data_IF_604398014857
#
_entry.id   IF_604398014857
#
_cell.length_a   1.000
_cell.length_b   1.000
_cell.length_c   1.000
_cell.angle_alpha   90.00
_cell.angle_beta   90.00
_cell.angle_gamma   90.00
#
_symmetry.space_group_name_H-M   'P 1'
#
loop_
_entity.id
_entity.type
_entity.pdbx_description
1 polymer ?
#
# COMPACT_ATOMS: atom_id res chain seq x y z
N UNK A 1 10.09 19.62 -5.63
CA UNK A 1 10.97 18.96 -5.21
C UNK A 1 11.26 18.75 -3.26
N UNK A 2 12.32 20.33 -3.61
CA UNK A 2 13.12 20.96 -2.50
C UNK A 2 12.66 20.27 -1.23
N UNK A 3 11.09 21.11 -1.34
CA UNK A 3 9.89 20.88 -0.01
C UNK A 3 9.24 19.70 0.24
N UNK A 4 9.12 18.97 -0.72
CA UNK A 4 8.91 17.15 -0.46
C UNK A 4 10.12 16.60 0.42
N UNK A 5 11.08 17.05 -0.36
CA UNK A 5 12.05 16.37 0.05
C UNK A 5 12.82 16.19 2.06
N UNK A 6 12.30 18.14 1.97
CA UNK A 6 12.60 18.40 3.24
C UNK A 6 11.67 18.23 4.21
N UNK A 7 9.61 17.69 3.75
CA UNK A 7 8.84 17.47 4.36
C UNK A 7 9.12 16.24 4.73
N UNK A 8 9.80 14.68 3.86
CA UNK A 8 9.74 13.51 4.25
C UNK A 8 10.92 13.83 5.11
N UNK A 9 12.23 14.39 4.86
CA UNK A 9 13.38 14.55 5.87
C UNK A 9 13.03 14.81 7.60
N UNK A 10 12.00 15.80 7.07
CA UNK A 10 11.40 16.09 8.80
C UNK A 10 10.62 15.52 9.21
N UNK A 11 9.26 14.76 8.56
CA UNK A 11 8.25 14.25 9.10
C UNK A 11 8.14 12.34 9.09
N UNK A 12 8.99 12.31 7.70
CA UNK A 12 8.62 10.75 7.43
C UNK A 12 10.05 9.93 7.68
N UNK A 13 10.84 10.40 7.52
CA UNK A 13 12.35 9.47 7.81
C UNK A 13 12.66 9.24 8.88
N UNK A 14 12.89 7.50 9.04
CA UNK A 14 13.02 7.04 10.48
C UNK A 14 11.55 7.28 10.81
N UNK A 15 10.57 7.24 10.66
CA UNK A 15 9.45 7.16 11.86
C UNK A 15 8.67 5.97 11.56
N UNK A 16 7.90 5.79 12.52
CA UNK A 16 7.55 3.91 12.91
C UNK A 16 6.04 4.29 13.30
N UNK A 17 4.77 3.92 11.98
CA UNK A 17 3.76 4.25 12.62
C UNK A 17 3.01 2.57 12.98
N UNK A 18 1.37 2.99 13.03
CA UNK A 18 0.87 1.76 13.58
C UNK A 18 -0.54 1.79 12.74
N UNK A 19 -1.00 0.90 12.29
CA UNK A 19 -2.80 0.75 11.92
C UNK A 19 -3.58 0.19 12.67
N UNK A 20 -4.56 1.04 13.67
CA UNK A 20 -5.18 -0.10 14.26
C UNK A 20 -5.98 -1.52 13.60
N UNK A 21 -6.35 -2.34 14.11
CA UNK A 21 -7.23 -3.26 14.12
C UNK A 21 -7.94 -2.90 12.59
N UNK A 22 -8.17 -3.19 11.44
CA UNK A 22 -9.17 -2.86 10.44
C UNK A 22 -9.53 -3.57 10.01
N UNK A 23 -11.06 -4.14 9.53
CA UNK A 23 -12.16 -4.81 8.96
C UNK A 23 -12.62 -4.80 7.95
N UNK A 24 -12.37 -5.37 6.98
CA UNK A 24 -12.87 -5.20 5.58
C UNK A 24 -12.99 -6.87 4.75
N UNK A 25 -14.43 -6.31 4.14
CA UNK A 25 -14.93 -7.34 2.91
C UNK A 25 -14.19 -8.19 1.79
N UNK A 26 -14.19 -9.07 1.42
CA UNK A 26 -13.99 -9.50 0.18
C UNK A 26 -15.15 -10.77 -0.19
N UNK A 27 -15.37 -11.34 -1.58
CA UNK A 27 -16.14 -11.77 -2.07
C UNK A 27 -17.46 -11.84 -1.96
N UNK A 28 -18.02 -10.30 -1.73
CA UNK A 28 -19.57 -9.91 -1.04
C UNK A 28 -20.07 -10.25 0.30
N UNK A 29 -19.15 -10.20 1.32
CA UNK A 29 -19.22 -10.21 2.63
C UNK A 29 -19.21 -11.99 2.91
N UNK A 30 -18.31 -12.84 1.62
CA UNK A 30 -18.57 -14.49 2.00
C UNK A 30 -17.07 -14.52 3.15
N UNK A 31 -16.35 -13.52 3.02
CA UNK A 31 -15.14 -13.69 3.58
C UNK A 31 -14.71 -12.49 4.41
N UNK A 32 -14.13 -12.17 5.70
CA UNK A 32 -13.89 -10.99 6.44
C UNK A 32 -12.26 -10.91 6.72
N UNK A 33 -12.00 -10.59 6.23
CA UNK A 33 -10.11 -9.90 6.13
C UNK A 33 -9.92 -8.70 7.95
N UNK A 34 -9.24 -8.95 8.33
CA UNK A 34 -8.36 -8.45 9.74
C UNK A 34 -7.14 -8.32 9.69
N UNK A 35 -6.78 -6.87 9.28
CA UNK A 35 -5.50 -6.37 9.27
C UNK A 35 -5.05 -5.67 10.32
N UNK A 36 -3.68 -5.25 10.68
CA UNK A 36 -2.77 -5.00 11.34
C UNK A 36 -1.15 -4.60 10.84
N UNK A 37 -0.64 -3.23 10.99
CA UNK A 37 0.66 -3.20 10.56
C UNK A 37 1.45 -2.45 11.65
N UNK A 38 2.68 -2.13 11.62
CA UNK A 38 3.70 -1.53 11.66
C UNK A 38 4.53 -0.63 10.56
N UNK A 39 4.26 0.14 10.14
CA UNK A 39 5.12 0.50 8.67
C UNK A 39 6.09 1.65 9.44
N UNK A 40 7.41 1.50 8.97
CA UNK A 40 9.06 2.01 9.15
C UNK A 40 9.05 3.00 7.77
N UNK A 41 9.29 3.98 7.57
CA UNK A 41 10.26 4.93 6.80
C UNK A 41 11.25 4.83 7.27
N UNK A 42 12.51 4.58 6.12
CA UNK A 42 13.51 5.20 6.18
C UNK A 42 14.35 5.28 4.68
N UNK A 43 15.88 5.50 5.02
CA UNK A 43 16.84 5.24 4.01
C UNK A 43 16.79 6.46 3.15
N UNK A 44 15.79 7.82 3.64
CA UNK A 44 16.02 8.55 2.58
C UNK A 44 17.24 8.92 1.76
N UNK A 45 17.45 9.29 0.48
CA UNK A 45 18.66 9.28 -0.17
C UNK A 45 18.37 10.30 -1.17
N UNK A 46 18.89 11.27 -1.70
CA UNK A 46 18.45 12.37 -2.62
C UNK A 46 19.78 13.05 -3.30
N UNK A 47 19.44 13.50 -4.81
CA UNK A 47 20.18 13.97 -5.60
C UNK A 47 19.55 15.35 -6.19
N UNK A 48 20.16 15.83 -7.01
CA UNK A 48 19.57 17.27 -7.97
C UNK A 48 18.57 16.95 -8.59
N UNK A 49 18.25 15.52 -9.16
CA UNK A 49 17.37 15.04 -9.99
C UNK A 49 16.17 13.76 -9.66
N UNK A 50 16.21 13.56 -8.07
CA UNK A 50 15.54 12.70 -7.43
C UNK A 50 16.14 11.94 -6.36
N UNK A 51 15.09 11.27 -5.65
CA UNK A 51 15.27 10.26 -4.09
C UNK A 51 13.93 9.34 -3.87
N UNK A 52 15.50 8.74 -3.13
CA UNK A 52 14.41 7.32 -3.03
C UNK A 52 14.19 7.30 -1.22
N UNK A 53 13.58 6.65 -0.94
CA UNK A 53 13.17 6.17 0.35
C UNK A 53 12.39 4.69 0.64
N UNK A 54 12.75 4.08 1.67
CA UNK A 54 12.54 2.86 1.93
C UNK A 54 11.16 3.02 2.60
N UNK A 55 10.47 1.62 2.50
CA UNK A 55 8.64 1.71 3.38
C UNK A 55 9.04 0.33 4.28
N UNK A 56 8.94 0.07 5.14
CA UNK A 56 9.05 -1.11 5.31
C UNK A 56 7.49 -1.71 6.36
N UNK A 57 7.03 -2.81 6.16
CA UNK A 57 5.75 -3.03 6.84
C UNK A 57 6.14 -4.47 7.07
N UNK A 58 5.49 -4.63 8.91
CA UNK A 58 5.45 -5.45 9.35
C UNK A 58 3.74 -5.53 9.57
N UNK A 59 3.31 -6.77 8.59
CA UNK A 59 1.92 -7.40 8.09
C UNK A 59 1.12 -8.01 9.10
N UNK A 60 -0.05 -8.24 9.63
CA UNK A 60 -0.43 -8.81 10.30
C UNK A 60 -2.02 -9.26 9.64
N UNK A 61 -2.38 -10.09 8.84
CA UNK A 61 -3.33 -10.21 8.45
C UNK A 61 -3.92 -11.71 8.77
N UNK A 62 -5.50 -11.54 9.01
CA UNK A 62 -6.51 -13.33 9.07
C UNK A 62 -7.71 -12.58 8.50
N UNK A 63 -8.07 -13.70 7.61
CA UNK A 63 -9.23 -14.18 6.39
C UNK A 63 -9.88 -14.98 7.16
N UNK A 64 -10.99 -14.70 7.08
CA UNK A 64 -12.20 -15.79 8.26
C UNK A 64 -13.31 -15.61 6.92
N UNK A 65 -13.58 -17.25 6.95
CA UNK A 65 -14.89 -17.46 6.13
C UNK A 65 -15.95 -17.47 7.51
N UNK A 66 -17.15 -16.32 6.61
CA UNK A 66 -18.28 -16.02 7.21
C UNK A 66 -19.49 -16.69 6.88
N UNK A 67 -19.85 -17.28 8.17
CA UNK A 67 -21.04 -18.28 7.83
C UNK A 67 -22.40 -17.56 7.92
N UNK A 68 -23.57 -18.38 7.47
CA UNK A 68 -25.20 -17.99 7.08
C UNK A 68 -25.58 -16.92 8.60
N UNK A 69 -25.11 -16.90 9.71
CA UNK A 69 -25.67 -16.40 10.92
C UNK A 69 -24.55 -15.04 10.60
N UNK A 70 -23.74 -14.57 9.86
CA UNK A 70 -22.88 -13.66 9.54
C UNK A 70 -21.44 -13.52 10.92
N UNK A 71 -21.55 -15.27 11.33
CA UNK A 71 -20.37 -15.12 12.22
C UNK A 71 -19.13 -15.58 11.75
N UNK A 72 -17.88 -15.41 12.18
CA UNK A 72 -16.63 -16.25 11.63
C UNK A 72 -17.17 -17.78 11.97
N UNK A 73 -16.70 -18.62 10.85
CA UNK A 73 -16.68 -20.16 10.97
C UNK A 73 -15.43 -20.71 11.58
N UNK A 74 -14.88 -20.46 10.46
CA UNK A 74 -13.25 -20.47 9.32
C UNK A 74 -12.56 -19.96 9.69
N UNK A 75 -11.09 -19.69 10.46
CA UNK A 75 -9.98 -19.06 10.23
C UNK A 75 -9.00 -19.99 8.67
N UNK A 76 -8.83 -19.11 7.53
CA UNK A 76 -8.67 -19.38 6.04
C UNK A 76 -6.93 -18.93 6.11
N UNK A 77 -6.88 -17.66 6.39
CA UNK A 77 -5.56 -17.49 6.45
C UNK A 77 -5.05 -16.78 7.64
N UNK A 78 -3.95 -17.27 8.23
CA UNK A 78 -2.91 -16.31 9.49
C UNK A 78 -1.52 -15.83 9.25
N UNK A 79 -1.56 -14.82 8.62
CA UNK A 79 -0.27 -14.21 8.01
C UNK A 79 0.35 -13.20 8.92
N UNK A 80 1.69 -13.18 8.94
CA UNK A 80 2.62 -12.44 9.40
C UNK A 80 3.84 -12.36 8.80
N UNK A 81 4.05 -11.27 7.72
CA UNK A 81 5.55 -11.41 7.48
C UNK A 81 5.69 -9.83 7.77
N UNK A 82 7.30 -9.75 6.81
CA UNK A 82 8.09 -8.29 7.08
C UNK A 82 7.82 -8.07 5.52
N UNK A 83 7.54 -7.18 4.75
CA UNK A 83 8.26 -6.53 3.36
C UNK A 83 9.00 -5.43 3.54
N UNK A 84 9.76 -5.61 2.65
CA UNK A 84 10.15 -3.62 1.92
C UNK A 84 10.13 -3.70 0.90
N UNK A 85 9.95 -2.38 0.61
CA UNK A 85 9.88 -1.58 -0.33
C UNK A 85 10.44 -0.47 -0.55
N UNK A 86 10.36 0.17 -1.82
CA UNK A 86 10.82 1.54 -2.11
C UNK A 86 10.36 2.50 -3.09
N UNK A 87 10.17 3.40 -2.77
CA UNK A 87 10.40 4.62 -3.82
C UNK A 87 11.25 5.24 -4.49
N UNK A 88 11.21 5.11 -5.78
CA UNK A 88 12.75 6.13 -6.25
C UNK A 88 12.24 6.85 -7.47
N UNK A 89 11.79 8.46 -7.02
CA UNK A 89 11.14 9.56 -7.56
C UNK A 89 12.17 10.11 -8.29
N UNK A 90 12.08 10.82 -9.58
CA UNK A 90 12.96 12.14 -9.93
C UNK A 90 11.64 13.25 -10.83
N UNK A 91 12.41 14.38 -10.70
CA UNK A 91 12.08 15.12 -11.41
C UNK A 91 12.11 14.88 -12.66
N UNK A 92 11.25 15.18 -13.61
CA UNK A 92 10.70 15.42 -15.14
C UNK A 92 11.13 16.86 -15.90
N UNK A 93 12.71 16.62 -16.63
CA UNK A 93 13.32 17.73 -17.45
C UNK A 93 11.99 18.47 -18.37
N UNK A 94 10.89 17.41 -18.93
CA UNK A 94 10.14 18.26 -19.92
C UNK A 94 9.00 18.95 -19.37
N UNK A 95 8.59 18.30 -17.80
CA UNK A 95 7.40 18.76 -17.25
C UNK A 95 7.27 19.43 -16.00
N UNK A 96 8.79 19.33 -15.36
CA UNK A 96 8.97 19.77 -14.08
C UNK A 96 8.38 18.76 -12.82
N UNK A 97 7.37 18.08 -13.32
CA UNK A 97 6.64 17.00 -12.38
C UNK A 97 7.61 15.90 -11.64
N UNK A 98 7.21 15.16 -10.63
CA UNK A 98 8.27 14.04 -10.10
C UNK A 98 7.20 13.07 -10.43
N UNK A 99 7.74 11.78 -10.96
CA UNK A 99 7.19 10.62 -10.93
C UNK A 99 8.26 9.52 -10.82
N UNK A 100 7.90 8.33 -10.86
CA UNK A 100 8.69 7.07 -10.33
C UNK A 100 8.07 5.74 -10.22
N UNK A 101 8.65 5.45 -9.66
CA UNK A 101 8.47 4.00 -8.90
C UNK A 101 8.07 3.59 -7.52
N UNK A 102 7.24 2.78 -7.18
CA UNK A 102 6.92 1.94 -5.89
C UNK A 102 7.40 0.76 -6.50
N UNK A 103 8.32 -0.18 -5.71
CA UNK A 103 8.61 -1.65 -5.71
C UNK A 103 9.03 -2.22 -4.48
N UNK A 104 8.70 -3.88 -4.77
CA UNK A 104 8.54 -4.91 -3.35
C UNK A 104 10.33 -4.66 -3.88
N UNK A 105 11.25 -5.17 -2.58
CA UNK A 105 12.31 -5.77 -2.65
C UNK A 105 12.99 -6.87 -1.99
N UNK A 106 11.94 -7.09 -1.17
CA UNK A 106 11.99 -8.69 -0.46
C UNK A 106 10.91 -8.35 0.68
N UNK A 107 10.83 -9.47 1.17
CA UNK A 107 10.05 -10.36 2.05
C UNK A 107 10.40 -11.31 3.37
N UNK A 108 10.16 -11.46 4.63
CA UNK A 108 10.62 -12.60 5.24
C UNK A 108 9.42 -13.97 5.07
N UNK A 109 8.08 -13.64 4.63
CA UNK A 109 6.87 -14.22 4.33
C UNK A 109 7.06 -15.25 3.40
N UNK A 110 6.63 -16.72 3.73
CA UNK A 110 5.77 -17.81 2.50
C UNK A 110 5.28 -17.36 1.69
N UNK A 111 4.78 -17.32 0.43
CA UNK A 111 3.40 -16.29 -0.13
C UNK A 111 2.89 -15.18 0.19
N UNK A 112 4.00 -14.04 -0.11
CA UNK A 112 3.32 -12.40 0.70
C UNK A 112 3.30 -11.88 -0.27
N UNK A 113 1.20 -11.92 -0.14
CA UNK A 113 0.32 -11.00 -0.98
C UNK A 113 0.72 -10.59 -2.12
N UNK A 114 1.62 -9.65 -1.56
CA UNK A 114 2.60 -8.40 -2.36
C UNK A 114 4.04 -8.81 -2.95
N UNK A 115 4.19 -9.75 -3.38
CA UNK A 115 5.48 -9.96 -4.10
C UNK A 115 5.30 -9.58 -5.33
N UNK A 116 6.82 -9.42 -5.82
CA UNK A 116 7.41 -8.80 -6.87
C UNK A 116 6.19 -7.52 -7.62
N UNK A 117 5.57 -6.73 -6.78
CA UNK A 117 5.00 -5.66 -6.91
C UNK A 117 5.58 -4.61 -7.30
N UNK A 118 5.35 -4.28 -8.52
CA UNK A 118 6.00 -2.46 -9.39
C UNK A 118 4.43 -1.84 -9.55
N UNK A 119 5.07 -0.63 -9.06
CA UNK A 119 4.13 0.12 -9.31
C UNK A 119 4.81 1.76 -9.98
N UNK A 120 3.96 2.25 -11.13
CA UNK A 120 4.46 3.57 -11.73
C UNK A 120 3.40 4.89 -10.26
N UNK A 121 4.44 5.66 -9.76
CA UNK A 121 4.19 6.97 -9.08
C UNK A 121 4.20 8.22 -10.36
N UNK A 122 3.14 8.50 -9.41
CA UNK A 122 2.51 9.64 -10.41
C UNK A 122 1.84 11.00 -9.25
N UNK A 123 1.46 11.84 -10.40
CA UNK A 123 1.05 13.65 -9.10
C UNK A 123 1.36 13.66 -7.98
N UNK A 124 2.48 13.67 -7.63
CA UNK A 124 3.72 14.58 -6.30
C UNK A 124 3.40 15.27 -6.12
N UNK A 125 2.79 15.90 -5.00
CA UNK A 125 2.56 16.94 -5.10
C UNK A 125 2.70 17.69 -2.93
N UNK A 126 2.90 18.34 -2.39
CA UNK A 126 3.33 18.53 -1.04
C UNK A 126 1.82 20.04 -1.75
N UNK A 127 0.50 19.73 -0.98
CA UNK A 127 -0.29 20.90 -0.75
C UNK A 127 -0.91 20.85 0.51
N UNK A 128 -1.21 22.03 1.06
CA UNK A 128 -1.71 22.23 2.48
C UNK A 128 -1.39 21.54 3.79
N UNK A 129 0.33 21.33 3.76
CA UNK A 129 1.22 20.69 4.36
C UNK A 129 0.84 19.02 4.59
N UNK A 130 -0.17 18.46 3.17
CA UNK A 130 -0.22 16.77 2.62
C UNK A 130 0.77 16.86 1.49
N UNK A 131 1.57 16.08 2.18
CA UNK A 131 2.31 15.41 0.43
C UNK A 131 1.08 14.04 0.09
N UNK A 132 0.83 14.20 -0.97
CA UNK A 132 -0.06 13.34 -2.23
C UNK A 132 1.18 12.57 -2.83
N UNK A 133 0.49 11.49 -3.32
CA UNK A 133 1.24 10.49 -4.33
C UNK A 133 -0.04 9.66 -4.87
N UNK A 134 0.00 9.81 -6.38
CA UNK A 134 -0.77 8.69 -6.91
C UNK A 134 0.34 7.38 -7.20
N UNK A 135 -0.44 5.98 -7.32
CA UNK A 135 0.13 5.00 -7.83
C UNK A 135 -0.71 3.96 -8.60
N UNK A 136 -0.07 3.45 -9.58
CA UNK A 136 -0.63 2.85 -10.74
C UNK A 136 0.26 1.11 -10.70
N UNK A 137 -0.32 0.62 -10.01
CA UNK A 137 0.14 -0.89 -10.32
C UNK A 137 0.53 -1.63 -11.55
N UNK A 138 2.16 -1.62 -11.76
CA UNK A 138 1.47 -2.18 -13.58
C UNK A 138 1.46 -3.50 -13.97
N UNK A 139 1.37 -4.12 -12.88
CA UNK A 139 0.92 -5.96 -13.28
C UNK A 139 -0.30 -6.16 -12.07
N UNK A 140 -0.65 -7.24 -12.10
CA UNK A 140 -0.90 -8.12 -10.97
C UNK A 140 -0.73 -8.81 -9.77
N UNK A 141 -1.02 -9.04 -8.55
CA UNK A 141 -1.07 -9.49 -7.46
C UNK A 141 -1.92 -11.27 -7.46
N UNK A 142 -1.63 -11.68 -6.53
CA UNK A 142 -2.77 -12.79 -6.32
C UNK A 142 -3.45 -12.73 -4.88
N UNK A 143 -4.86 -12.53 -5.28
CA UNK A 143 -5.77 -11.73 -4.59
C UNK A 143 -6.81 -13.32 -3.96
N UNK A 144 -6.33 -13.64 -3.24
CA UNK A 144 -6.87 -14.90 -1.98
C UNK A 144 -8.57 -14.82 -2.29
N UNK A 145 -9.55 -15.74 -2.24
CA UNK A 145 -10.59 -16.01 -2.98
C UNK A 145 -11.04 -17.61 -2.09
N UNK A 146 -12.70 -17.53 -2.38
CA UNK A 146 -13.49 -19.18 -1.77
C UNK A 146 -12.48 -20.04 -2.24
N UNK A 147 -12.81 -21.58 -1.31
CA UNK A 147 -11.90 -22.81 -1.76
C UNK A 147 -10.63 -22.77 -1.99
N UNK A 148 -10.22 -21.66 -1.73
CA UNK A 148 -8.52 -21.67 -1.71
C UNK A 148 -8.00 -21.40 -2.71
N UNK A 149 -8.80 -20.76 -3.46
CA UNK A 149 -8.32 -20.12 -5.11
C UNK A 149 -7.93 -18.82 -5.10
N UNK A 150 -7.50 -18.39 -6.17
CA UNK A 150 -6.74 -16.88 -5.97
C UNK A 150 -7.33 -16.00 -7.35
N UNK A 151 -7.40 -15.00 -7.53
CA UNK A 151 -7.71 -13.96 -8.35
C UNK A 151 -6.69 -13.41 -8.80
N UNK A 152 -6.21 -12.56 -10.02
CA UNK A 152 -5.55 -11.64 -10.42
C UNK A 152 -5.85 -10.67 -10.60
N UNK A 153 -5.27 -9.49 -9.46
CA UNK A 153 -6.01 -8.33 -8.89
C UNK A 153 -4.51 -7.30 -9.28
N UNK A 154 -5.04 -5.79 -9.59
CA UNK A 154 -3.59 -5.08 -9.68
C UNK A 154 -4.77 -3.21 -8.91
N UNK A 155 -3.71 -2.78 -8.37
CA UNK A 155 -4.27 -1.14 -7.22
C UNK A 155 -4.28 -0.11 -8.25
N UNK A 156 -5.04 0.58 -8.02
CA UNK A 156 -4.77 2.09 -7.90
C UNK A 156 -5.22 2.99 -6.85
N UNK A 157 -4.06 3.66 -6.17
CA UNK A 157 -4.15 3.90 -4.82
C UNK A 157 -3.62 5.46 -4.79
N UNK A 158 -4.20 6.36 -3.98
CA UNK A 158 -3.80 7.67 -3.11
C UNK A 158 -3.04 7.27 -1.92
N UNK A 159 -1.14 7.71 -1.80
CA UNK A 159 -0.48 8.64 -0.84
C UNK A 159 -0.57 9.45 -0.02
N UNK A 160 -1.10 9.31 0.86
CA UNK A 160 -1.04 10.82 1.92
C UNK A 160 -0.26 10.44 3.29
N UNK A 161 0.32 11.82 2.96
CA UNK A 161 1.40 11.96 4.68
C UNK A 161 1.10 13.41 4.89
N UNK A 162 0.59 12.90 6.22
CA UNK A 162 0.62 14.33 6.75
C UNK A 162 0.89 14.83 8.54
N UNK A 163 1.09 15.79 9.16
CA UNK A 163 1.28 15.71 10.35
C UNK A 163 -0.08 16.16 10.97
N UNK A 164 -0.54 15.84 12.08
CA UNK A 164 -1.65 16.24 12.71
C UNK A 164 -1.21 15.98 14.40
N UNK A 165 -1.86 16.91 15.24
CA UNK A 165 -1.15 16.55 16.67
C UNK A 165 0.29 16.10 17.11
N UNK A 166 1.19 16.97 16.23
CA UNK A 166 2.37 16.53 16.18
C UNK A 166 3.15 15.10 15.49
N UNK A 167 1.88 14.29 15.28
CA UNK A 167 2.18 12.91 14.84
C UNK A 167 2.24 12.63 13.07
N UNK A 168 3.17 12.27 12.69
CA UNK A 168 3.17 11.92 10.67
C UNK A 168 1.68 10.69 11.48
N UNK A 169 0.46 10.80 10.33
CA UNK A 169 -0.52 10.00 9.84
C UNK A 169 0.33 9.73 8.38
N UNK A 170 0.06 8.16 7.88
CA UNK A 170 0.17 8.27 6.65
C UNK A 170 -1.09 7.00 6.30
N UNK A 171 -1.86 7.67 5.36
CA UNK A 171 -3.22 6.89 4.52
C UNK A 171 -2.63 6.69 2.94
N UNK A 172 -3.08 5.65 3.16
CA UNK A 172 -3.35 4.15 1.41
C UNK A 172 -4.15 4.11 0.85
N UNK A 173 -5.73 4.88 0.13
CA UNK A 173 -6.72 4.57 -0.53
C UNK A 173 -6.42 3.82 -1.35
N UNK A 174 -6.92 2.55 -2.06
CA UNK A 174 -6.79 1.80 -2.53
C UNK A 174 -8.37 1.00 -3.06
N UNK A 175 -7.65 1.28 -4.45
CA UNK A 175 -8.46 0.37 -5.20
C UNK A 175 -8.39 -0.58 -6.10
N UNK A 176 -8.97 -2.05 -5.92
CA UNK A 176 -8.70 -2.91 -6.28
C UNK A 176 -9.30 -2.92 -8.06
N UNK A 177 -8.90 -3.95 -8.86
CA UNK A 177 -9.38 -3.87 -9.99
C UNK A 177 -9.01 -5.81 -10.58
N UNK A 178 -10.31 -6.52 -11.17
CA UNK A 178 -10.08 -7.62 -11.85
C UNK A 178 -8.94 -7.38 -12.53
N UNK A 179 -7.68 -8.12 -13.26
CA UNK A 179 -6.85 -8.21 -14.04
C UNK A 179 -7.10 -9.49 -15.04
N UNK A 180 -7.54 -9.17 -16.43
CA UNK A 180 -7.66 -9.98 -17.23
C UNK A 180 -6.15 -10.54 -17.87
N UNK A 181 -5.89 -11.92 -17.50
CA UNK A 181 -4.47 -12.04 -17.77
C UNK A 181 -3.96 -12.58 -19.31
N UNK A 182 -4.61 -12.26 -20.13
CA UNK A 182 -4.62 -12.97 -21.42
C UNK A 182 -4.00 -11.38 -22.08
N UNK A 183 -4.64 -10.40 -21.69
CA UNK A 183 -4.78 -8.88 -22.74
C UNK A 183 -4.24 -7.66 -21.58
N UNK A 184 -4.45 -8.01 -20.03
CA UNK A 184 -3.68 -7.31 -19.05
C UNK A 184 -4.71 -6.02 -19.09
N UNK A 185 -5.81 -6.47 -19.17
CA UNK A 185 -7.05 -4.89 -19.09
C UNK A 185 -7.51 -5.52 -17.57
N UNK A 186 -8.32 -3.69 -16.88
CA UNK A 186 -8.21 -3.85 -15.79
C UNK A 186 -9.60 -3.92 -15.59
N UNK A 187 -10.75 -4.94 -15.09
CA UNK A 187 -12.08 -4.34 -14.88
C UNK A 187 -12.20 -4.14 -13.57
N UNK A 188 -13.67 -3.20 -13.31
CA UNK A 188 -13.80 -2.80 -11.95
C UNK A 188 -14.00 -4.27 -11.10
N UNK A 189 -13.59 -4.29 -10.13
CA UNK A 189 -13.43 -5.28 -8.58
C UNK A 189 -14.77 -4.88 -7.82
N UNK A 190 -15.17 -6.18 -7.49
CA UNK A 190 -16.53 -6.15 -6.52
C UNK A 190 -15.97 -5.78 -5.05
N UNK A 191 -14.51 -6.04 -4.67
CA UNK A 191 -13.73 -5.77 -3.28
C UNK A 191 -13.40 -4.40 -2.99
N UNK A 192 -13.85 -3.81 -1.70
CA UNK A 192 -13.77 -2.86 -1.43
C UNK A 192 -12.89 -3.12 -0.39
N UNK A 193 -12.29 -1.93 -0.38
CA UNK A 193 -11.27 -1.60 0.69
C UNK A 193 -11.52 -0.35 1.51
N UNK A 194 -11.59 -0.13 2.80
CA UNK A 194 -11.27 0.53 3.60
C UNK A 194 -9.88 1.56 3.27
N UNK A 195 -9.90 2.90 3.33
CA UNK A 195 -8.35 3.47 3.66
C UNK A 195 -7.50 3.10 4.90
N UNK A 196 -6.65 2.46 4.57
CA UNK A 196 -5.70 2.20 5.77
C UNK A 196 -5.10 3.25 6.17
N UNK A 197 -4.87 3.69 7.76
CA UNK A 197 -4.61 4.84 8.76
C UNK A 197 -3.51 4.51 9.39
N UNK A 198 -1.91 4.65 8.80
CA UNK A 198 -1.01 4.28 9.93
C UNK A 198 -0.59 5.92 11.04
N UNK A 199 -1.16 5.36 11.97
CA UNK A 199 -0.49 6.71 13.19
C UNK A 199 0.68 6.94 13.91
N UNK A 200 1.66 7.67 13.68
CA UNK A 200 3.03 7.85 14.68
C UNK A 200 2.66 8.03 15.88
N UNK A 201 3.24 7.07 16.85
CA UNK A 201 2.87 6.21 18.70
C UNK A 201 2.92 7.99 19.53
#
# INVERSE_FOLDING_TARGET
MKEIINFIETNVDGKTLFTKELVYELENGALQGVYSDQISFSNLKYSQSGFQFDMFIISNEKIWLIGKDEHREKLRKDFSAVSLFRFELAKRKSTNDITGCFRFISASGKSVAAEAIVSGIYDVRLEDDVLKLSESQALYRDQPIQEERFKPVAFQSEHRFYVKEEKLHYEYDGKSFDVDVETMQRNDSYDTFPPFISIEK
#
